data_IF_748200336563
#
_entry.id   IF_748200336563
#
_cell.length_a   1.000
_cell.length_b   1.000
_cell.length_c   1.000
_cell.angle_alpha   90.00
_cell.angle_beta   90.00
_cell.angle_gamma   90.00
#
_symmetry.space_group_name_H-M   'P 1'
#
loop_
_entity.id
_entity.type
_entity.pdbx_description
1 polymer ?
#
# COMPACT_ATOMS: atom_id res chain seq x y z
N UNK A 1 2.37 13.29 23.42
CA UNK A 1 1.46 12.06 23.58
C UNK A 1 0.39 12.35 22.67
N UNK A 2 1.05 11.84 21.33
CA UNK A 2 -0.58 12.02 20.15
C UNK A 2 -1.40 11.02 20.86
N UNK A 3 -2.70 11.01 21.39
CA UNK A 3 -3.39 10.54 21.06
C UNK A 3 -4.35 10.29 19.76
N UNK A 4 -3.76 9.78 18.82
CA UNK A 4 -4.54 9.10 17.64
C UNK A 4 -5.23 8.52 17.71
N UNK A 5 -7.13 9.26 18.46
CA UNK A 5 -8.25 8.96 17.91
C UNK A 5 -8.10 8.11 16.62
N UNK A 6 -8.23 7.12 15.92
CA UNK A 6 -8.26 6.46 14.86
C UNK A 6 -8.91 7.33 14.51
N UNK A 7 -9.10 7.69 13.27
CA UNK A 7 -10.01 8.12 12.43
C UNK A 7 -11.09 7.68 12.08
N UNK A 8 -12.13 8.28 13.01
CA UNK A 8 -13.42 8.28 12.12
C UNK A 8 -13.98 8.27 10.79
N UNK A 9 -13.75 7.51 10.26
CA UNK A 9 -13.66 7.61 8.52
C UNK A 9 -15.00 7.13 8.56
N UNK A 10 -15.91 7.81 7.93
CA UNK A 10 -16.92 6.98 8.00
C UNK A 10 -16.86 5.71 7.22
N UNK A 11 -18.04 4.96 7.91
CA UNK A 11 -17.83 3.50 7.22
C UNK A 11 -18.46 3.28 5.46
N UNK A 12 -19.77 4.44 5.67
CA UNK A 12 -20.34 4.47 4.47
C UNK A 12 -19.40 4.70 3.44
N UNK A 13 -18.56 6.02 3.61
CA UNK A 13 -17.38 5.78 2.40
C UNK A 13 -16.33 4.44 1.80
N UNK A 14 -16.07 3.60 3.11
CA UNK A 14 -15.48 2.68 2.92
C UNK A 14 -16.18 1.41 2.54
N UNK A 15 -17.18 1.38 2.70
CA UNK A 15 -18.43 0.71 1.86
C UNK A 15 -18.59 0.87 0.38
N UNK A 16 -19.03 2.33 0.20
CA UNK A 16 -18.97 2.84 -1.20
C UNK A 16 -17.73 2.53 -2.06
N UNK A 17 -16.29 2.42 -1.54
CA UNK A 17 -15.16 2.39 -2.39
C UNK A 17 -14.79 0.88 -2.28
N UNK A 18 -14.93 -0.14 -1.34
CA UNK A 18 -15.07 -1.40 -1.82
C UNK A 18 -16.23 -2.54 -2.48
N UNK A 19 -17.32 -1.66 -2.55
CA UNK A 19 -18.41 -1.53 -3.16
C UNK A 19 -17.85 -1.40 -4.84
N UNK A 20 -17.71 -0.41 -5.41
CA UNK A 20 -16.77 0.00 -6.45
C UNK A 20 -15.99 -0.64 -7.05
N UNK A 21 -15.05 -1.04 -6.14
CA UNK A 21 -14.06 -2.03 -6.51
C UNK A 21 -14.33 -3.56 -6.76
N UNK A 22 -15.31 -4.12 -6.13
CA UNK A 22 -15.19 -5.14 -5.96
C UNK A 22 -15.64 -5.85 -7.44
N UNK A 23 -16.00 -5.06 -8.18
CA UNK A 23 -16.48 -5.90 -9.69
C UNK A 23 -15.75 -6.03 -10.21
N UNK A 24 -14.37 -5.23 -10.10
CA UNK A 24 -13.46 -5.46 -10.90
C UNK A 24 -12.15 -6.02 -10.09
N UNK A 25 -12.49 -6.64 -9.16
CA UNK A 25 -11.35 -7.29 -8.16
C UNK A 25 -12.42 -8.73 -8.71
N UNK A 26 -13.17 -8.99 -8.76
CA UNK A 26 -13.96 -10.19 -9.30
C UNK A 26 -13.68 -10.86 -10.62
N UNK A 27 -14.05 -9.52 -11.73
CA UNK A 27 -14.23 -9.84 -13.20
C UNK A 27 -13.10 -9.64 -13.91
N UNK A 28 -11.98 -9.23 -13.19
CA UNK A 28 -11.11 -8.74 -13.92
C UNK A 28 -10.08 -9.84 -14.44
N UNK A 29 -9.70 -10.12 -15.24
CA UNK A 29 -8.56 -11.25 -16.21
C UNK A 29 -6.96 -10.76 -15.19
N UNK A 30 -6.20 -11.90 -15.86
CA UNK A 30 -4.58 -11.82 -15.72
C UNK A 30 -4.23 -10.53 -16.64
N UNK A 31 -3.64 -10.12 -16.18
CA UNK A 31 -2.82 -8.78 -17.58
C UNK A 31 -1.43 -10.02 -17.59
N UNK A 32 -1.46 -10.63 -19.10
CA UNK A 32 -0.35 -11.43 -19.29
C UNK A 32 1.28 -11.03 -19.10
N UNK A 33 1.30 -9.62 -19.70
CA UNK A 33 2.96 -9.21 -19.85
C UNK A 33 3.55 -8.63 -18.30
N UNK A 34 2.49 -8.32 -17.90
CA UNK A 34 3.15 -7.81 -16.05
C UNK A 34 2.89 -8.73 -14.95
N UNK A 35 1.91 -8.85 -14.89
CA UNK A 35 0.95 -9.88 -13.78
C UNK A 35 2.13 -11.56 -13.88
N UNK A 36 1.72 -11.94 -14.86
CA UNK A 36 1.90 -13.23 -15.51
C UNK A 36 3.46 -13.88 -15.38
N UNK A 37 4.21 -12.90 -14.84
CA UNK A 37 5.61 -13.23 -14.94
C UNK A 37 6.05 -13.20 -13.36
N UNK A 38 5.14 -12.49 -12.06
CA UNK A 38 5.15 -12.94 -10.94
C UNK A 38 4.43 -14.04 -10.66
N UNK A 39 3.51 -14.94 -11.51
CA UNK A 39 2.73 -16.12 -11.10
C UNK A 39 3.80 -16.98 -12.09
N UNK A 40 4.41 -16.72 -13.34
CA UNK A 40 5.29 -17.64 -13.31
C UNK A 40 6.47 -17.58 -12.80
N UNK A 41 7.37 -16.86 -12.37
CA UNK A 41 8.59 -17.22 -11.40
C UNK A 41 8.19 -17.48 -9.68
N UNK A 42 7.12 -17.53 -9.14
CA UNK A 42 6.04 -18.53 -8.19
C UNK A 42 6.41 -19.61 -8.39
N UNK A 43 5.58 -20.04 -9.51
CA UNK A 43 5.49 -20.96 -10.01
C UNK A 43 6.23 -22.20 -9.83
N UNK A 44 7.52 -21.72 -11.10
CA UNK A 44 8.69 -21.99 -10.64
C UNK A 44 9.88 -22.15 -9.52
N UNK A 45 9.89 -21.18 -8.63
CA UNK A 45 10.29 -21.13 -7.59
C UNK A 45 9.63 -22.14 -6.36
N UNK A 46 8.03 -22.25 -6.33
CA UNK A 46 7.76 -23.65 -5.70
C UNK A 46 7.88 -24.77 -6.42
N UNK A 47 8.10 -24.98 -7.43
CA UNK A 47 8.77 -26.07 -8.35
C UNK A 47 9.96 -27.16 -7.68
N UNK A 48 11.32 -25.89 -7.88
CA UNK A 48 12.80 -25.90 -7.80
C UNK A 48 12.80 -26.24 -6.45
N UNK A 49 12.11 -26.13 -5.32
CA UNK A 49 12.10 -25.60 -4.12
C UNK A 49 13.20 -24.45 -3.80
N UNK A 50 13.31 -23.82 -4.51
CA UNK A 50 14.43 -22.73 -4.55
C UNK A 50 13.78 -21.73 -4.37
N UNK A 51 13.32 -20.58 -2.85
CA UNK A 51 12.93 -19.71 -2.46
C UNK A 51 13.41 -18.18 -2.57
N UNK A 52 14.98 -18.25 -2.76
CA UNK A 52 15.99 -17.35 -2.76
C UNK A 52 16.69 -16.79 -3.75
N UNK A 53 16.90 -17.53 -5.15
CA UNK A 53 17.70 -17.81 -6.29
C UNK A 53 16.06 -18.01 -7.39
N UNK A 54 15.48 -16.72 -7.76
CA UNK A 54 14.22 -16.84 -8.23
C UNK A 54 14.90 -16.75 -10.28
N UNK A 55 14.05 -17.66 -10.89
CA UNK A 55 14.10 -17.85 -12.61
C UNK A 55 13.04 -17.46 -13.23
N UNK A 56 12.96 -16.94 -14.33
CA UNK A 56 12.08 -16.66 -15.40
C UNK A 56 12.12 -17.31 -16.53
N UNK A 57 11.25 -18.67 -17.26
CA UNK A 57 11.53 -19.53 -18.09
C UNK A 57 12.65 -20.19 -18.10
N UNK A 58 13.71 -20.20 -17.16
CA UNK A 58 14.58 -21.45 -16.39
C UNK A 58 15.64 -20.09 -16.42
N UNK A 59 16.03 -18.70 -16.63
CA UNK A 59 16.66 -17.97 -16.80
C UNK A 59 16.77 -16.77 -15.35
N UNK A 60 17.95 -16.92 -14.99
CA UNK A 60 18.07 -16.12 -13.56
C UNK A 60 17.38 -14.99 -13.80
N UNK A 61 16.46 -14.48 -12.45
CA UNK A 61 15.95 -13.63 -12.31
C UNK A 61 15.87 -12.38 -11.01
N UNK A 62 16.98 -11.68 -10.96
CA UNK A 62 17.22 -11.24 -10.20
C UNK A 62 16.61 -9.37 -10.36
N UNK A 63 15.38 -8.88 -10.86
CA UNK A 63 14.43 -7.65 -11.12
C UNK A 63 13.83 -7.41 -10.03
N UNK A 64 13.16 -8.18 -9.26
CA UNK A 64 12.68 -7.88 -7.75
C UNK A 64 12.92 -8.40 -6.72
N UNK A 65 12.65 -7.77 -5.58
CA UNK A 65 13.01 -8.11 -4.33
C UNK A 65 11.95 -9.36 -4.00
N UNK A 66 12.52 -10.05 -3.18
CA UNK A 66 12.10 -11.30 -3.10
C UNK A 66 10.52 -11.51 -2.27
N UNK A 67 10.29 -10.57 -1.33
CA UNK A 67 9.18 -10.62 -0.25
C UNK A 67 7.68 -10.66 -1.44
N UNK A 68 7.70 -9.65 -2.19
CA UNK A 68 6.14 -9.78 -2.48
C UNK A 68 6.12 -10.88 -3.86
N UNK A 69 7.38 -11.74 -4.23
CA UNK A 69 7.33 -13.02 -4.65
C UNK A 69 6.91 -14.15 -3.71
N UNK A 70 7.39 -14.07 -2.11
CA UNK A 70 6.94 -14.73 -1.31
C UNK A 70 5.43 -14.68 -0.67
N UNK A 71 5.09 -13.60 -1.15
CA UNK A 71 3.76 -13.28 -0.71
C UNK A 71 2.57 -13.91 -1.69
N UNK A 72 2.68 -14.22 -2.99
CA UNK A 72 1.97 -14.95 -4.29
C UNK A 72 2.35 -15.87 -3.88
N UNK A 73 3.50 -16.68 -4.05
CA UNK A 73 3.57 -18.31 -3.33
C UNK A 73 3.11 -18.72 -2.21
N UNK A 74 2.73 -17.68 -1.10
CA UNK A 74 1.94 -17.77 -0.25
C UNK A 74 0.10 -17.98 -0.54
N UNK A 75 -0.17 -17.32 -1.04
CA UNK A 75 -1.32 -17.07 -1.63
C UNK A 75 -1.93 -18.38 -2.36
N UNK A 76 -0.76 -18.51 -3.67
CA UNK A 76 -1.15 -19.70 -3.95
C UNK A 76 -1.08 -21.59 -3.52
N UNK A 77 -0.11 -21.27 -2.06
CA UNK A 77 0.11 -22.41 -1.28
C UNK A 77 -1.53 -22.77 -0.80
N UNK A 78 -1.83 -21.36 -0.31
CA UNK A 78 -3.20 -20.81 0.67
C UNK A 78 -4.32 -21.89 -0.30
N UNK A 79 -4.50 -21.32 -1.29
CA UNK A 79 -5.57 -21.46 -2.40
C UNK A 79 -5.79 -22.22 -3.41
N UNK A 80 -4.58 -23.34 -3.20
CA UNK A 80 -4.10 -24.52 -4.33
C UNK A 80 -4.18 -24.29 -5.73
N UNK A 81 -3.79 -22.45 -5.89
CA UNK A 81 -3.90 -22.14 -7.27
C UNK A 81 -3.84 -20.47 -7.12
N UNK A 82 -3.56 -19.88 -8.54
CA UNK A 82 -3.50 -18.22 -8.21
C UNK A 82 -4.70 -17.97 -8.80
N UNK A 83 -5.57 -17.56 -7.83
CA UNK A 83 -7.04 -17.28 -7.25
C UNK A 83 -6.30 -15.12 -8.04
N UNK A 84 -7.14 -14.64 -8.86
CA UNK A 84 -6.76 -13.49 -8.75
C UNK A 84 -7.19 -12.41 -7.52
N UNK A 85 -8.21 -12.89 -7.30
CA UNK A 85 -8.68 -11.65 -5.76
C UNK A 85 -8.02 -11.94 -4.39
N UNK A 86 -7.12 -13.19 -4.70
CA UNK A 86 -6.71 -13.09 -3.52
C UNK A 86 -4.70 -12.32 -3.73
N UNK A 87 -4.65 -12.22 -5.22
CA UNK A 87 -3.22 -11.81 -5.87
C UNK A 87 -3.85 -10.31 -5.78
N UNK A 88 -4.77 -10.28 -6.50
CA UNK A 88 -5.23 -8.72 -6.19
C UNK A 88 -5.61 -7.54 -4.57
N UNK A 89 -5.75 -8.77 -3.80
CA UNK A 89 -5.73 -8.44 -2.62
C UNK A 89 -4.67 -7.70 -1.95
N UNK A 90 -3.31 -8.11 -2.35
CA UNK A 90 -1.99 -8.01 -2.01
C UNK A 90 -1.57 -6.39 -2.34
N UNK A 91 -2.22 -5.44 -3.36
CA UNK A 91 -2.24 -4.69 -3.74
C UNK A 91 -2.90 -3.53 -2.84
N UNK A 92 -4.31 -3.83 -3.10
CA UNK A 92 -5.51 -3.13 -2.76
C UNK A 92 -5.75 -3.43 -0.92
N UNK A 93 -5.13 -3.95 -0.19
CA UNK A 93 -5.32 -3.89 1.21
C UNK A 93 -4.07 -2.69 1.94
N UNK A 94 -2.89 -2.91 0.83
CA UNK A 94 -2.25 -1.95 1.09
C UNK A 94 -2.42 -0.49 0.49
N UNK A 95 -3.39 -0.64 -0.17
CA UNK A 95 -4.01 0.74 -1.00
C UNK A 95 -4.50 1.45 0.56
N UNK A 96 -5.44 0.43 1.02
CA UNK A 96 -6.54 0.81 2.05
C UNK A 96 -5.86 1.37 3.27
N UNK A 97 -5.17 0.78 3.65
CA UNK A 97 -4.00 0.88 4.50
C UNK A 97 -3.11 2.48 4.21
N UNK A 98 -2.99 2.57 3.40
CA UNK A 98 -2.01 3.92 2.92
C UNK A 98 -2.92 4.92 2.76
N UNK A 99 -4.02 4.87 2.81
CA UNK A 99 -5.28 5.81 2.23
C UNK A 99 -5.16 6.16 3.62
N UNK A 100 -5.90 4.80 5.04
CA UNK A 100 -5.99 5.11 6.00
C UNK A 100 -4.65 5.77 6.91
N UNK A 101 -3.78 5.56 6.82
CA UNK A 101 -2.31 6.36 7.23
C UNK A 101 -2.95 8.07 6.82
N UNK A 102 -2.62 8.33 6.02
CA UNK A 102 -2.65 9.25 5.18
C UNK A 102 -3.88 10.23 5.53
N UNK A 103 -4.93 9.87 5.73
CA UNK A 103 -6.30 10.53 6.49
C UNK A 103 -6.12 10.50 8.22
N UNK A 104 -5.39 9.72 8.31
CA UNK A 104 -4.99 10.23 10.03
C UNK A 104 -4.14 11.22 10.16
N UNK A 105 -2.87 11.02 9.47
CA UNK A 105 -2.05 12.61 9.58
C UNK A 105 -2.91 14.09 9.13
N UNK A 106 -4.23 13.93 8.49
CA UNK A 106 -4.85 15.13 8.06
C UNK A 106 -5.74 15.31 8.92
N UNK A 107 -6.14 14.58 10.27
CA UNK A 107 -7.05 14.87 10.75
C UNK A 107 -7.50 15.85 11.59
N UNK A 108 -6.16 16.54 12.18
CA UNK A 108 -6.22 18.19 12.76
C UNK A 108 -5.80 19.49 11.40
N UNK A 109 -5.78 18.77 10.26
CA UNK A 109 -5.39 19.79 9.46
C UNK A 109 -6.80 20.07 8.82
N UNK A 110 -7.50 19.35 8.60
CA UNK A 110 -8.70 19.36 7.21
C UNK A 110 -10.07 19.18 8.15
N UNK A 111 -11.12 19.48 8.02
CA UNK A 111 -12.26 19.36 8.30
C UNK A 111 -12.99 18.25 7.51
N UNK A 112 -14.09 17.41 8.24
CA UNK A 112 -14.25 16.08 7.79
C UNK A 112 -15.00 16.20 6.61
N UNK A 113 -15.67 17.12 6.28
CA UNK A 113 -15.73 17.41 4.99
C UNK A 113 -14.51 16.96 4.08
N UNK A 114 -13.82 17.56 4.11
CA UNK A 114 -12.43 18.03 3.31
C UNK A 114 -11.42 16.64 3.36
N UNK A 115 -11.57 15.81 3.90
CA UNK A 115 -10.91 14.46 4.58
C UNK A 115 -11.57 13.69 3.21
N UNK A 116 -13.15 13.30 3.31
CA UNK A 116 -13.92 12.87 2.59
C UNK A 116 -13.96 13.10 1.27
N UNK A 117 -13.66 14.52 0.77
CA UNK A 117 -12.98 14.57 -0.46
C UNK A 117 -11.80 14.01 -0.65
N UNK A 118 -11.00 14.10 -0.11
CA UNK A 118 -9.45 14.11 -0.51
C UNK A 118 -9.50 12.64 -0.28
N UNK A 119 -10.36 12.06 0.18
CA UNK A 119 -10.10 10.55 0.25
C UNK A 119 -10.88 9.69 -1.21
N UNK A 120 -12.08 10.09 -1.60
CA UNK A 120 -12.57 9.94 -2.46
C UNK A 120 -11.01 10.39 -4.02
N UNK A 121 -11.09 11.60 -3.93
CA UNK A 121 -10.24 12.10 -4.64
C UNK A 121 -9.05 11.26 -5.02
N UNK A 122 -8.18 10.86 -3.94
CA UNK A 122 -7.09 9.74 -3.72
C UNK A 122 -7.32 8.08 -4.36
N UNK A 123 -8.83 8.04 -4.28
CA UNK A 123 -8.79 6.88 -4.42
C UNK A 123 -9.46 6.41 -5.84
N UNK A 124 -10.47 7.37 -6.40
CA UNK A 124 -10.36 7.59 -7.95
C UNK A 124 -9.31 7.89 -8.78
N UNK A 125 -8.73 9.01 -8.49
CA UNK A 125 -7.35 9.02 -8.92
C UNK A 125 -6.92 8.15 -9.98
N UNK A 126 -7.12 7.86 -11.67
CA UNK A 126 -6.40 6.67 -12.19
C UNK A 126 -5.61 5.76 -12.05
N UNK A 127 -4.20 6.40 -11.55
CA UNK A 127 -3.02 5.65 -11.46
C UNK A 127 -3.01 5.01 -10.46
N UNK A 128 -3.53 5.76 -9.18
CA UNK A 128 -3.76 4.75 -8.09
C UNK A 128 -4.62 3.65 -7.75
N UNK A 129 -6.22 4.01 -8.59
CA UNK A 129 -7.18 3.19 -8.83
C UNK A 129 -6.41 1.84 -9.48
N UNK A 130 -5.51 2.49 -10.43
CA UNK A 130 -5.38 0.81 -11.46
C UNK A 130 -4.16 0.21 -10.72
N UNK A 131 -3.05 0.92 -9.75
CA UNK A 131 -2.21 0.27 -8.66
C UNK A 131 -2.46 -0.32 -8.03
N UNK A 132 -4.10 -0.26 -7.11
CA UNK A 132 -4.31 -0.76 -5.92
C UNK A 132 -5.11 -2.05 -6.44
N UNK A 133 -5.37 -2.31 -7.64
CA UNK A 133 -6.06 -3.50 -8.24
C UNK A 133 -5.20 -4.54 -9.00
N UNK A 134 -3.75 -3.72 -9.81
CA UNK A 134 -3.19 -4.64 -10.44
C UNK A 134 -2.15 -5.57 -9.68
N UNK A 135 -1.87 -6.79 -10.02
CA UNK A 135 -0.75 -7.87 -9.01
C UNK A 135 0.75 -6.72 -9.48
N UNK A 136 1.13 -6.33 -8.57
CA UNK A 136 2.28 -5.50 -8.40
C UNK A 136 2.55 -5.35 -6.95
N UNK A 137 4.29 -5.08 -6.57
CA UNK A 137 4.49 -4.74 -5.81
C UNK A 137 4.67 -3.24 -5.43
N UNK A 138 3.96 -2.72 -6.46
CA UNK A 138 4.18 -0.77 -6.08
C UNK A 138 3.61 -0.70 -4.73
N UNK A 139 2.15 -0.96 -4.85
CA UNK A 139 1.62 -0.70 -3.39
C UNK A 139 2.12 -1.11 -2.37
N UNK A 140 2.82 -2.01 -2.36
CA UNK A 140 3.08 -2.83 -0.79
C UNK A 140 4.53 -2.10 -0.60
N UNK A 141 5.34 -1.37 -1.74
CA UNK A 141 6.58 -1.00 -1.06
C UNK A 141 6.35 0.50 -0.84
N UNK A 142 5.12 1.32 -1.34
CA UNK A 142 4.40 2.50 -1.01
C UNK A 142 4.21 2.77 0.11
N UNK A 143 3.72 1.56 0.96
CA UNK A 143 2.89 1.24 2.19
C UNK A 143 4.39 1.58 2.96
N UNK A 144 5.31 0.89 2.96
CA UNK A 144 6.17 0.71 3.88
C UNK A 144 7.51 2.02 3.89
N UNK A 145 7.14 2.87 2.74
CA UNK A 145 8.16 3.99 2.61
C UNK A 145 6.79 5.19 3.35
N UNK A 146 5.73 4.96 3.16
CA UNK A 146 4.49 5.76 3.89
C UNK A 146 4.73 5.40 6.09
N UNK A 147 5.15 4.16 5.89
CA UNK A 147 5.30 3.91 7.42
C UNK A 147 6.32 4.15 7.80
N UNK A 148 7.74 4.44 7.33
CA UNK A 148 8.30 4.68 7.63
C UNK A 148 8.40 6.38 7.94
N UNK A 149 8.13 7.19 7.09
CA UNK A 149 7.60 8.20 7.02
C UNK A 149 6.93 8.33 8.23
N UNK A 150 5.65 7.70 8.53
CA UNK A 150 5.09 8.05 9.54
C UNK A 150 5.63 8.05 11.23
N UNK A 151 6.97 6.58 11.55
CA UNK A 151 7.84 5.90 12.34
C UNK A 151 9.00 7.51 12.54
N UNK A 152 9.53 8.18 11.72
CA UNK A 152 10.21 8.87 11.47
C UNK A 152 9.64 10.44 12.26
N UNK A 153 8.53 10.71 11.53
CA UNK A 153 7.84 12.07 12.09
C UNK A 153 7.18 11.77 13.93
N UNK A 154 7.13 10.48 13.97
CA UNK A 154 6.35 10.07 15.60
C UNK A 154 7.39 10.15 16.59
N UNK A 155 9.29 10.30 15.88
CA UNK A 155 10.36 10.02 16.19
C UNK A 155 10.84 11.66 16.72
N UNK A 156 10.23 12.25 15.35
CA UNK A 156 11.43 14.01 15.59
C UNK A 156 9.73 14.65 16.27
N UNK A 157 8.81 14.47 16.32
CA UNK A 157 7.65 15.01 17.33
C UNK A 157 8.48 14.87 18.77
N UNK A 158 9.19 14.01 19.09
CA UNK A 158 9.31 14.05 20.45
C UNK A 158 10.79 14.93 20.94
N UNK A 159 11.03 15.85 20.04
CA UNK A 159 12.65 16.65 20.02
C UNK A 159 11.61 17.59 20.40
N UNK A 160 12.08 18.13 22.10
CA UNK A 160 11.53 19.21 22.66
C UNK A 160 12.26 20.45 21.53
N UNK A 161 10.66 21.28 21.43
CA UNK A 161 10.89 22.63 20.33
C UNK A 161 12.20 23.20 21.41
N UNK A 162 12.56 23.35 22.08
CA UNK A 162 13.59 23.98 22.42
C UNK A 162 14.63 23.82 22.64
N UNK A 163 14.88 22.64 21.78
CA UNK A 163 16.25 22.40 21.90
C UNK A 163 16.29 22.60 20.01
N UNK A 164 15.88 23.31 19.03
CA UNK A 164 15.45 24.02 18.12
C UNK A 164 16.32 25.58 18.26
N UNK A 165 17.15 25.54 17.20
CA UNK A 165 17.94 27.06 16.97
C UNK A 165 16.60 27.83 16.31
N UNK A 166 16.77 29.08 16.99
CA UNK A 166 15.46 30.05 16.71
C UNK A 166 15.60 30.27 15.20
N UNK A 167 16.57 30.34 14.12
CA UNK A 167 16.51 30.28 12.69
C UNK A 167 15.66 29.15 11.83
N UNK A 168 14.87 27.51 12.81
CA UNK A 168 14.82 26.54 12.37
C UNK A 168 13.68 26.71 12.64
N UNK A 169 13.05 27.35 13.64
CA UNK A 169 11.44 27.73 13.91
C UNK A 169 10.44 28.20 13.08
N UNK A 170 11.18 29.45 12.76
CA UNK A 170 10.58 30.00 11.00
C UNK A 170 10.21 29.06 9.70
N UNK A 171 11.13 28.42 9.58
CA UNK A 171 11.19 27.56 8.71
C UNK A 171 9.72 26.51 8.63
N UNK A 172 9.43 25.99 9.98
CA UNK A 172 8.42 25.41 10.20
C UNK A 172 7.35 25.86 10.51
N UNK A 173 6.96 27.21 10.42
CA UNK A 173 5.85 27.85 10.77
C UNK A 173 5.18 27.89 11.93
N UNK A 174 6.27 27.21 13.15
CA UNK A 174 5.89 27.60 14.42
C UNK A 174 6.40 28.99 14.96
N UNK A 175 5.30 30.33 14.18
CA UNK A 175 5.03 31.33 15.35
C UNK A 175 4.49 30.89 16.53
N UNK A 176 4.93 31.84 17.81
CA UNK A 176 4.70 31.52 18.92
C UNK A 176 3.30 32.57 19.06
#
# INVERSE_FOLDING_TARGET
>A
MLDAKAPDIDKKIWFIIILAFLPILIFRDLTPANEGRYLIIADEAIRSGNFFSFTLHGEPYADKPPFYLWLVMLCRWLSGGHHMILLSLLSFIPACAITTIMLSWTNNLFSEQNRKTATLMLMTTAYFAAAALVVRMDMLMVLFIVLAFRFNLSISGTIPTDAMPPSSRSAFGLSI
#
